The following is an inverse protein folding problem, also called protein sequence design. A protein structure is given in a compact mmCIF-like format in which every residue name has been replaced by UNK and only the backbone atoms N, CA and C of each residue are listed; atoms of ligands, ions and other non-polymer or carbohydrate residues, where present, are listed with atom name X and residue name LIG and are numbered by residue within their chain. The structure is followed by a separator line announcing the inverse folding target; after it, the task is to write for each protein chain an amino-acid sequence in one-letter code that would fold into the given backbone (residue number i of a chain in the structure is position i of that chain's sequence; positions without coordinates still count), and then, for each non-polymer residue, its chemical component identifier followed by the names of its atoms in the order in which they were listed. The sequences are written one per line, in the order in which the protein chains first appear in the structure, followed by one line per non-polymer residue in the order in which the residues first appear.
data_IF_169205312512
#
_entry.id   IF_169205312512
#
_cell.length_a   1.000
_cell.length_b   1.000
_cell.length_c   1.000
_cell.angle_alpha   90.00
_cell.angle_beta   90.00
_cell.angle_gamma   90.00
#
_symmetry.space_group_name_H-M   'P 1'
#
loop_
_entity.id
_entity.type
_entity.pdbx_description
1 polymer ?
#
# COMPACT_ATOMS: atom_id res chain seq x y z
N UNK A 1 20.34 39.23 -2.38
CA UNK A 1 19.91 38.31 -3.35
C UNK A 1 21.11 37.05 -3.94
N UNK A 2 21.69 36.25 -2.70
CA UNK A 2 22.81 35.92 -3.23
C UNK A 2 22.59 34.90 -4.23
N UNK A 3 23.92 34.41 -4.71
CA UNK A 3 23.59 32.96 -5.64
C UNK A 3 23.42 31.80 -4.90
N UNK A 4 23.13 31.00 -3.73
CA UNK A 4 22.63 30.44 -3.21
C UNK A 4 21.32 30.43 -3.06
N UNK A 5 20.63 31.37 -2.78
CA UNK A 5 19.01 31.61 -3.00
C UNK A 5 18.32 31.08 -4.30
N UNK A 6 19.18 31.16 -5.58
CA UNK A 6 19.10 30.71 -6.95
C UNK A 6 18.95 29.27 -6.73
N UNK A 7 20.00 28.75 -6.29
CA UNK A 7 20.88 27.43 -6.10
C UNK A 7 19.81 26.45 -5.57
N UNK A 8 19.10 27.23 -4.51
CA UNK A 8 18.08 26.71 -3.67
C UNK A 8 17.00 26.42 -4.26
N UNK A 9 16.16 27.72 -4.77
CA UNK A 9 15.10 27.56 -5.86
C UNK A 9 15.48 26.80 -7.30
N UNK A 10 16.44 26.84 -7.65
CA UNK A 10 16.63 25.54 -9.27
C UNK A 10 16.56 24.24 -8.29
N UNK A 11 16.95 23.91 -7.57
CA UNK A 11 16.82 22.56 -6.83
C UNK A 11 15.40 21.90 -6.44
N UNK A 12 14.51 22.75 -6.11
CA UNK A 12 13.01 22.07 -5.42
C UNK A 12 13.24 22.29 -3.95
N UNK A 13 12.14 21.90 -3.40
CA UNK A 13 12.23 21.20 -2.20
C UNK A 13 11.95 19.96 -2.15
N UNK A 14 13.13 19.50 -1.10
CA UNK A 14 12.78 18.13 -1.03
C UNK A 14 11.43 16.83 -1.44
N UNK A 15 10.36 17.93 -1.06
CA UNK A 15 8.73 17.51 -1.18
C UNK A 15 8.55 17.53 -2.81
N UNK A 16 8.84 18.81 -3.35
CA UNK A 16 8.85 18.96 -5.00
C UNK A 16 9.57 17.65 -5.73
N UNK A 17 10.73 17.31 -5.66
CA UNK A 17 11.82 16.38 -5.99
C UNK A 17 11.32 14.72 -5.65
N UNK A 18 10.37 14.87 -4.83
CA UNK A 18 10.26 13.48 -4.00
C UNK A 18 8.62 13.29 -4.96
N UNK A 19 7.73 14.41 -4.87
CA UNK A 19 6.33 14.27 -5.25
C UNK A 19 6.68 14.00 -7.25
N UNK A 20 7.77 14.36 -8.04
CA UNK A 20 7.92 14.28 -9.96
C UNK A 20 8.98 13.08 -9.34
N UNK A 21 9.67 12.06 -8.60
CA UNK A 21 10.27 10.86 -8.14
C UNK A 21 8.47 9.96 -8.33
N UNK A 22 7.61 10.08 -7.04
CA UNK A 22 6.66 9.43 -7.30
C UNK A 22 6.03 9.63 -7.88
N UNK A 23 5.56 10.61 -9.47
CA UNK A 23 4.56 10.61 -10.36
C UNK A 23 5.21 9.84 -11.68
N UNK A 24 6.19 9.71 -11.69
CA UNK A 24 7.06 8.78 -12.41
C UNK A 24 7.45 7.52 -12.23
N UNK A 25 7.19 7.24 -10.59
CA UNK A 25 7.24 5.79 -10.46
C UNK A 25 5.53 4.84 -11.32
N UNK A 26 4.72 5.90 -10.62
CA UNK A 26 3.51 5.62 -10.99
C UNK A 26 3.06 5.90 -12.57
N UNK A 27 3.61 6.47 -12.85
CA UNK A 27 3.38 6.30 -14.62
C UNK A 27 4.25 4.79 -15.29
N UNK A 28 5.29 4.59 -14.55
CA UNK A 28 5.69 3.44 -15.21
C UNK A 28 4.89 1.79 -14.27
N UNK A 29 3.99 2.08 -13.10
CA UNK A 29 3.31 1.47 -12.71
C UNK A 29 2.18 1.25 -13.67
N UNK A 30 1.67 2.36 -14.09
CA UNK A 30 0.47 1.68 -15.52
C UNK A 30 0.68 1.26 -16.45
N UNK A 31 1.80 1.40 -16.53
CA UNK A 31 2.09 0.55 -18.07
C UNK A 31 2.29 -0.87 -17.76
N UNK A 32 3.40 -0.92 -16.33
CA UNK A 32 3.41 -2.43 -15.93
C UNK A 32 2.12 -3.04 -15.60
N UNK A 33 0.99 -2.65 -15.09
CA UNK A 33 -0.53 -2.99 -14.90
C UNK A 33 -0.79 -3.65 -16.07
N UNK A 34 -0.97 -3.07 -16.97
CA UNK A 34 -2.09 -3.32 -18.30
C UNK A 34 -0.80 -4.63 -18.99
N UNK A 35 0.32 -5.03 -18.64
CA UNK A 35 0.93 -6.08 -18.91
C UNK A 35 0.50 -7.43 -17.94
N UNK A 36 0.79 -6.71 -16.66
CA UNK A 36 0.26 -8.23 -15.27
C UNK A 36 -0.95 -8.69 -15.43
N UNK A 37 -2.15 -7.74 -16.20
CA UNK A 37 -3.67 -7.50 -16.65
C UNK A 37 -4.14 -8.67 -17.23
N UNK A 38 -2.63 -9.07 -18.27
CA UNK A 38 -3.03 -10.42 -19.13
C UNK A 38 -1.96 -11.44 -18.53
N UNK A 39 -1.86 -11.63 -17.48
CA UNK A 39 -1.43 -12.52 -16.95
C UNK A 39 -2.28 -13.19 -15.37
N UNK A 40 -2.33 -14.38 -15.25
CA UNK A 40 -3.15 -15.16 -14.33
C UNK A 40 -2.87 -14.51 -12.72
N UNK A 41 -3.86 -15.25 -11.49
CA UNK A 41 -3.37 -14.23 -10.25
C UNK A 41 -2.20 -14.51 -9.59
N UNK A 42 -1.54 -15.99 -10.01
CA UNK A 42 -0.82 -16.44 -9.36
C UNK A 42 0.62 -15.47 -9.37
N UNK A 43 1.05 -15.09 -11.06
CA UNK A 43 1.53 -14.53 -11.51
C UNK A 43 1.79 -12.96 -11.49
N UNK A 44 0.44 -12.57 -10.78
CA UNK A 44 0.63 -11.32 -10.39
C UNK A 44 0.83 -10.96 -9.29
N UNK A 45 0.57 -12.36 -8.24
CA UNK A 45 1.07 -12.79 -6.92
C UNK A 45 2.53 -12.60 -6.78
N UNK A 46 3.01 -13.17 -7.71
CA UNK A 46 4.50 -13.48 -7.58
C UNK A 46 5.15 -12.12 -8.02
N UNK A 47 4.87 -11.44 -8.91
CA UNK A 47 5.66 -10.02 -9.64
C UNK A 47 5.14 -8.78 -8.29
N UNK A 48 4.61 -9.32 -7.54
CA UNK A 48 4.20 -8.14 -6.21
C UNK A 48 5.32 -8.33 -5.12
N UNK A 49 5.77 -10.13 -5.38
CA UNK A 49 6.76 -10.98 -4.19
C UNK A 49 8.24 -10.67 -4.74
N UNK A 50 8.33 -10.65 -5.71
CA UNK A 50 9.58 -10.13 -6.64
C UNK A 50 9.99 -8.83 -6.75
N UNK A 51 9.29 -7.80 -6.42
CA UNK A 51 9.56 -6.46 -6.47
C UNK A 51 10.12 -6.55 -4.73
N UNK A 52 9.65 -7.26 -3.98
CA UNK A 52 10.65 -7.34 -2.80
C UNK A 52 11.90 -7.80 -2.69
N UNK A 53 12.81 -7.09 -2.13
CA UNK A 53 14.57 -7.56 -2.08
C UNK A 53 15.16 -7.10 -0.87
N UNK A 54 15.32 -8.24 0.05
CA UNK A 54 16.02 -7.40 1.48
C UNK A 54 15.10 -7.25 2.57
N UNK A 55 13.95 -7.46 2.50
CA UNK A 55 12.87 -6.96 3.44
C UNK A 55 12.14 -5.27 3.00
N UNK A 56 12.58 -5.05 1.63
CA UNK A 56 12.02 -3.83 0.79
C UNK A 56 11.56 -4.31 0.01
N UNK A 57 10.73 -2.96 -0.29
CA UNK A 57 10.03 -2.65 -1.64
C UNK A 57 11.09 -2.02 -2.84
N UNK A 58 12.06 -3.12 -3.38
CA UNK A 58 12.89 -2.60 -4.56
C UNK A 58 12.44 -2.22 -5.39
N UNK A 59 11.48 -2.55 -6.46
CA UNK A 59 10.86 -2.32 -7.28
C UNK A 59 9.46 -2.07 -7.15
N UNK A 60 9.25 -0.63 -7.12
CA UNK A 60 7.93 -0.20 -6.81
C UNK A 60 7.03 0.03 -7.61
N UNK A 61 7.61 0.24 -8.66
CA UNK A 61 6.57 0.31 -10.20
C UNK A 61 5.57 -0.92 -10.34
N UNK A 62 6.68 -2.34 -10.21
CA UNK A 62 6.11 -3.36 -10.46
C UNK A 62 5.04 -4.15 -9.45
N UNK A 63 5.50 -3.76 -7.80
CA UNK A 63 4.56 -3.18 -6.89
C UNK A 63 3.24 -3.00 -6.80
N UNK A 64 3.49 -1.72 -7.32
CA UNK A 64 2.01 -1.31 -7.20
C UNK A 64 1.32 -1.16 -8.61
N UNK A 65 1.88 -1.69 -9.57
CA UNK A 65 1.03 -2.45 -10.86
C UNK A 65 0.48 -3.91 -10.09
N UNK A 66 1.26 -4.55 -9.85
CA UNK A 66 0.49 -5.83 -9.02
C UNK A 66 -0.90 -5.70 -7.83
N UNK A 67 -0.48 -4.39 -7.29
CA UNK A 67 -1.67 -4.10 -6.46
C UNK A 67 -2.66 -3.45 -7.34
N UNK A 68 -2.56 -2.66 -8.06
CA UNK A 68 -3.43 -2.13 -8.99
C UNK A 68 -4.60 -3.04 -9.34
N UNK A 69 -3.55 -4.46 -10.11
CA UNK A 69 -4.40 -5.58 -10.74
C UNK A 69 -5.07 -6.22 -9.61
N UNK A 70 -4.62 -6.44 -8.74
CA UNK A 70 -5.80 -7.15 -7.44
C UNK A 70 -6.44 -6.09 -6.57
N UNK A 71 -6.44 -5.08 -6.79
CA UNK A 71 -7.79 -4.22 -6.34
C UNK A 71 -8.63 -4.23 -7.21
N UNK A 72 -8.36 -4.37 -8.95
CA UNK A 72 -9.01 -4.51 -9.57
C UNK A 72 -10.03 -5.90 -9.87
N UNK A 73 -9.23 -6.71 -9.68
CA UNK A 73 -10.13 -8.23 -9.91
C UNK A 73 -10.88 -8.56 -8.54
N UNK A 74 -10.46 -8.14 -7.56
CA UNK A 74 -11.02 -8.62 -6.08
C UNK A 74 -11.72 -7.56 -5.31
N UNK A 75 -11.83 -6.20 -5.54
CA UNK A 75 -12.35 -5.43 -5.41
C UNK A 75 -13.62 -4.17 -6.40
N UNK A 76 -13.21 -4.33 -7.84
CA UNK A 76 -13.26 -4.01 -8.74
C UNK A 76 -13.27 -2.05 -9.06
N UNK A 77 -12.01 -2.23 -8.57
CA UNK A 77 -11.24 -0.83 -8.09
C UNK A 77 -9.63 -0.68 -8.71
N UNK A 78 -10.11 0.48 -9.20
CA UNK A 78 -9.02 0.84 -9.49
C UNK A 78 -8.36 2.15 -9.02
N UNK A 79 -7.05 2.32 -8.11
CA UNK A 79 -6.37 2.80 -7.43
C UNK A 79 -6.09 4.17 -8.71
N UNK A 80 -6.24 5.65 -8.13
CA UNK A 80 -6.46 6.79 -8.45
C UNK A 80 -4.95 6.95 -8.51
N UNK A 81 -3.58 7.55 -9.60
CA UNK A 81 -2.16 8.24 -9.02
C UNK A 81 -2.42 9.11 -8.13
N UNK A 82 -3.22 9.36 -7.27
CA UNK A 82 -2.49 9.74 -6.08
C UNK A 82 -2.68 9.26 -4.90
N UNK A 83 -3.68 8.28 -5.00
CA UNK A 83 -3.65 6.68 -4.04
C UNK A 83 -2.41 6.22 -3.86
N UNK A 84 -1.64 5.79 -5.19
CA UNK A 84 -0.59 5.41 -5.76
C UNK A 84 0.38 6.26 -4.90
N UNK A 85 0.55 7.40 -4.81
CA UNK A 85 1.42 7.99 -4.56
C UNK A 85 1.88 8.11 -3.27
N UNK A 86 0.36 7.82 -2.17
CA UNK A 86 -0.31 7.89 -1.14
C UNK A 86 1.10 6.63 -0.55
N UNK A 87 0.79 5.68 -0.84
CA UNK A 87 1.43 4.61 -1.02
C UNK A 87 2.23 4.36 -0.44
N UNK A 88 3.58 4.59 -1.69
CA UNK A 88 4.53 5.36 -1.51
C UNK A 88 5.29 6.05 -1.15
N UNK A 89 4.74 6.80 -0.38
CA UNK A 89 4.63 7.87 1.09
C UNK A 89 4.71 6.97 2.00
N UNK A 90 3.91 6.42 1.90
CA UNK A 90 3.53 5.60 3.74
C UNK A 90 4.96 4.25 3.40
N UNK A 91 5.21 3.79 2.67
CA UNK A 91 6.35 2.76 2.55
C UNK A 91 7.21 3.35 2.78
N UNK A 92 7.98 4.53 2.46
CA UNK A 92 9.03 5.28 3.19
C UNK A 92 8.76 6.25 4.83
N UNK A 93 7.81 5.78 4.93
CA UNK A 93 7.86 5.88 6.83
C UNK A 93 7.47 7.52 6.58
N UNK A 94 6.74 8.45 5.57
CA UNK A 94 6.22 9.18 5.86
C UNK A 94 4.56 9.14 6.25
N UNK A 95 4.26 10.51 7.01
CA UNK A 95 2.62 10.71 7.27
C UNK A 95 1.99 11.51 5.88
N UNK A 96 1.16 10.97 5.71
CA UNK A 96 0.55 11.47 4.68
C UNK A 96 -1.45 12.03 4.96
N UNK A 97 -1.87 13.16 4.46
CA UNK A 97 -3.07 13.96 4.52
C UNK A 97 -3.61 13.41 3.18
N UNK A 98 -5.14 13.23 3.50
CA UNK A 98 -5.84 12.98 2.47
C UNK A 98 -7.15 13.69 2.80
N UNK A 99 -8.29 13.74 2.29
CA UNK A 99 -9.28 14.75 2.19
C UNK A 99 -10.32 13.35 2.12
N UNK A 100 -11.43 14.02 2.86
CA UNK A 100 -12.67 12.90 3.26
C UNK A 100 -12.70 12.39 2.19
N UNK A 101 -13.35 11.13 1.69
CA UNK A 101 -13.62 9.99 0.85
C UNK A 101 -12.67 10.19 -0.30
N UNK A 102 -11.15 10.43 -0.33
CA UNK A 102 -10.29 10.24 -1.01
C UNK A 102 -9.76 8.93 -0.72
N UNK A 103 -10.51 7.92 -0.83
CA UNK A 103 -10.03 6.22 -0.74
C UNK A 103 -8.63 6.22 0.51
N UNK A 104 -9.07 6.56 1.58
CA UNK A 104 -7.84 6.58 3.02
C UNK A 104 -7.83 5.17 2.98
N UNK A 105 -9.20 4.12 3.43
CA UNK A 105 -8.84 2.89 3.24
C UNK A 105 -7.97 1.81 2.40
N UNK A 106 -8.51 2.19 1.12
CA UNK A 106 -7.54 1.35 -0.02
C UNK A 106 -6.13 1.84 -0.20
N UNK A 107 -5.95 2.92 0.20
CA UNK A 107 -4.08 3.21 0.27
C UNK A 107 -3.76 2.55 1.88
N UNK A 108 -4.47 2.29 2.71
CA UNK A 108 -4.25 2.00 3.96
C UNK A 108 -3.56 -0.08 4.06
N UNK A 109 -4.88 -0.42 3.01
CA UNK A 109 -4.90 -2.17 2.51
C UNK A 109 -3.70 -2.08 1.59
N UNK A 110 -2.99 -1.38 0.50
CA UNK A 110 -1.96 -1.22 -0.41
C UNK A 110 -0.85 -1.06 0.76
N UNK A 111 -0.82 -0.11 1.39
CA UNK A 111 0.43 -0.25 2.43
C UNK A 111 0.65 -1.52 3.30
N UNK A 112 -0.67 -1.30 3.61
CA UNK A 112 -0.30 -2.49 4.78
C UNK A 112 0.22 -4.36 4.05
N UNK A 113 -0.38 -4.35 2.94
CA UNK A 113 -0.23 -5.15 1.89
C UNK A 113 1.28 -5.14 1.62
N UNK A 114 1.81 -4.35 1.09
CA UNK A 114 3.52 -3.75 0.83
C UNK A 114 4.59 -4.15 2.14
N UNK A 115 3.69 -3.18 3.49
CA UNK A 115 4.64 -3.98 4.59
C UNK A 115 4.81 -5.55 4.83
N UNK A 116 3.76 -6.03 5.11
CA UNK A 116 3.57 -7.39 5.36
C UNK A 116 4.23 -8.23 4.28
N UNK A 117 4.09 -8.02 2.79
CA UNK A 117 5.02 -8.55 1.87
C UNK A 117 6.44 -8.36 1.91
N UNK A 118 6.99 -7.53 2.36
CA UNK A 118 8.01 -7.41 3.35
C UNK A 118 8.68 -7.93 4.41
N UNK A 119 7.81 -9.03 4.47
CA UNK A 119 8.56 -9.48 5.73
C UNK A 119 8.14 -9.12 7.03
N UNK A 120 7.20 -7.88 7.62
CA UNK A 120 7.00 -7.06 8.32
C UNK A 120 5.53 -7.59 9.41
N UNK A 121 5.05 -7.59 10.64
CA UNK A 121 4.04 -7.65 11.10
C UNK A 121 3.21 -6.22 10.97
N UNK A 122 1.93 -6.61 10.59
CA UNK A 122 1.31 -5.09 10.66
C UNK A 122 0.28 -4.60 11.25
N UNK A 123 0.53 -3.43 12.20
CA UNK A 123 -0.35 -3.17 12.99
C UNK A 123 -1.78 -1.96 12.40
N UNK A 124 -2.80 -1.94 12.12
CA UNK A 124 -3.33 -1.05 11.55
C UNK A 124 -4.63 -0.64 12.37
N UNK A 125 -4.03 0.53 12.83
CA UNK A 125 -4.89 1.44 14.13
C UNK A 125 -6.14 2.25 13.64
N UNK A 126 -7.11 2.05 14.32
CA UNK A 126 -8.11 2.95 14.03
C UNK A 126 -8.99 3.10 15.20
N UNK A 127 -10.18 3.92 14.74
CA UNK A 127 -10.42 4.70 16.14
C UNK A 127 -11.35 4.14 16.69
N UNK A 128 -11.95 2.88 16.22
CA UNK A 128 -13.34 2.31 16.97
C UNK A 128 -13.25 0.70 16.29
N UNK A 129 -14.07 -0.20 16.76
CA UNK A 129 -13.89 -1.51 16.95
C UNK A 129 -14.84 -1.77 15.84
N UNK A 130 -16.33 -1.06 15.45
CA UNK A 130 -16.69 -1.17 14.07
C UNK A 130 -15.88 -0.95 13.07
N UNK A 131 -14.89 0.03 12.94
CA UNK A 131 -14.20 0.19 11.83
C UNK A 131 -13.15 -0.40 11.86
N UNK A 132 -12.32 -0.91 12.70
CA UNK A 132 -11.77 -2.10 12.73
C UNK A 132 -11.72 -3.55 12.18
N UNK A 133 -13.67 -4.27 12.47
CA UNK A 133 -14.29 -4.54 11.84
C UNK A 133 -14.05 -4.81 10.14
N UNK A 134 -14.67 -3.44 10.32
CA UNK A 134 -15.18 -3.57 8.70
C UNK A 134 -14.24 -3.06 7.73
N UNK A 135 -13.25 -2.67 8.01
CA UNK A 135 -11.84 -2.18 7.27
C UNK A 135 -11.08 -3.55 6.97
N UNK A 136 -11.19 -4.98 8.28
CA UNK A 136 -10.40 -6.18 8.17
C UNK A 136 -11.15 -6.53 6.92
N UNK A 137 -12.54 -7.05 6.96
CA UNK A 137 -13.15 -7.42 6.14
C UNK A 137 -13.22 -6.80 4.90
N UNK A 138 -13.12 -5.36 4.62
CA UNK A 138 -13.27 -4.86 3.36
C UNK A 138 -11.84 -4.84 2.66
N UNK A 139 -10.10 -5.02 3.61
CA UNK A 139 -9.32 -5.33 3.08
C UNK A 139 -8.97 -6.09 2.38
N UNK A 140 -9.58 -7.67 3.04
CA UNK A 140 -9.33 -8.98 3.15
C UNK A 140 -9.30 -9.46 1.85
N UNK A 141 -10.02 -9.27 1.02
CA UNK A 141 -10.00 -9.58 -0.70
C UNK A 141 -8.43 -9.02 -1.18
N UNK A 142 -8.12 -7.91 -1.17
CA UNK A 142 -6.24 -8.05 -1.34
C UNK A 142 -5.44 -8.30 -0.79
N UNK A 143 -5.72 -8.46 0.50
CA UNK A 143 -4.76 -8.89 1.01
C UNK A 143 -4.34 -10.75 1.02
N UNK A 144 -5.64 -11.32 0.88
CA UNK A 144 -5.66 -12.89 0.58
C UNK A 144 -5.00 -12.94 -0.78
N UNK A 145 -5.56 -12.10 -2.11
CA UNK A 145 -4.82 -11.78 -3.08
C UNK A 145 -3.23 -12.36 -2.93
N UNK A 146 -2.65 -11.96 -2.20
CA UNK A 146 -1.39 -12.32 -2.27
C UNK A 146 -0.78 -13.37 -1.12
N UNK A 147 -1.55 -13.74 -0.85
CA UNK A 147 -1.55 -14.86 -0.08
C UNK A 147 -1.67 -14.52 1.59
N UNK A 148 -1.73 -13.27 2.08
CA UNK A 148 -1.52 -12.81 3.11
C UNK A 148 -3.09 -12.88 4.24
N UNK A 149 -2.94 -12.73 5.29
CA UNK A 149 -3.96 -13.35 6.31
C UNK A 149 -4.34 -11.69 6.81
N UNK A 150 -4.91 -11.52 7.23
CA UNK A 150 -6.18 -10.33 8.32
C UNK A 150 -6.61 -10.68 9.18
N UNK A 151 -7.02 -10.06 10.23
CA UNK A 151 -7.90 -10.27 11.36
C UNK A 151 -7.62 -8.62 12.02
N UNK A 152 -9.14 -8.83 12.53
CA UNK A 152 -9.55 -7.73 13.39
C UNK A 152 -9.57 -7.76 15.11
N UNK A 153 -8.96 -6.95 15.75
CA UNK A 153 -9.06 -6.87 17.27
C UNK A 153 -9.89 -5.90 17.75
N UNK A 154 -11.10 -6.61 18.37
CA UNK A 154 -12.64 -5.99 18.50
C UNK A 154 -12.28 -5.85 20.60
N UNK A 155 -13.39 -5.04 21.15
CA UNK A 155 -13.72 -5.40 22.59
C UNK A 155 -14.68 -6.72 22.31
N UNK A 156 -14.38 -7.39 23.46
CA UNK A 156 -15.48 -8.65 23.61
C UNK A 156 -14.36 -9.84 23.31
N UNK A 157 -13.65 -9.60 22.44
CA UNK A 157 -13.29 -11.53 22.06
C UNK A 157 -12.41 -11.66 23.77
N UNK A 158 -12.15 -13.23 23.85
CA UNK A 158 -11.53 -14.02 24.26
C UNK A 158 -9.87 -13.81 24.08
N UNK A 159 -8.99 -14.54 25.41
CA UNK A 159 -8.14 -14.32 25.15
C UNK A 159 -7.53 -15.12 23.95
N UNK A 160 -7.83 -16.54 23.72
CA UNK A 160 -7.52 -17.32 22.62
C UNK A 160 -8.10 -16.61 21.57
N UNK A 161 -9.01 -16.16 20.92
CA UNK A 161 -9.53 -15.61 19.55
C UNK A 161 -8.40 -13.89 19.51
N UNK A 162 -7.74 -13.48 20.28
CA UNK A 162 -6.99 -12.14 20.43
C UNK A 162 -5.38 -12.94 19.81
N UNK A 163 -5.70 -13.61 20.68
CA UNK A 163 -3.73 -14.69 20.01
C UNK A 163 -3.90 -14.76 18.66
N UNK A 164 -5.12 -15.60 18.11
CA UNK A 164 -5.74 -16.12 17.15
C UNK A 164 -5.45 -14.74 15.95
N UNK A 165 -5.96 -13.60 16.36
CA UNK A 165 -6.26 -12.37 15.91
C UNK A 165 -4.22 -12.07 15.65
N UNK A 166 -3.73 -12.08 16.61
CA UNK A 166 -2.45 -11.27 16.50
C UNK A 166 -1.72 -12.36 16.20
N UNK A 167 -2.16 -14.04 15.23
CA UNK A 167 -0.78 -14.12 14.83
C UNK A 167 -0.82 -14.40 12.94
N UNK A 168 -1.87 -13.17 12.86
CA UNK A 168 -2.15 -12.57 11.30
C UNK A 168 -1.28 -11.56 10.28
N UNK A 169 -0.74 -11.98 9.87
CA UNK A 169 0.23 -10.92 9.12
C UNK A 169 -0.28 -8.91 9.13
N UNK A 170 -1.36 -9.35 8.87
CA UNK A 170 -2.20 -7.74 9.13
C UNK A 170 -3.21 -7.70 10.42
N UNK A 171 -2.87 -7.03 11.18
CA UNK A 171 -3.98 -6.90 12.27
C UNK A 171 -4.29 -5.57 12.38
#
# INVERSE_FOLDING_TARGET
MGAFDWFWKAMGSQSERNDKKSKAIVGSADEAARALGQQDDAAVAQAARDAVKGGEIADKAQFLAALAVACERTLGMNPFNVQSQAVLRLLTGDVIQMATGEGKTLVGAMAATGFALSGKRVHVVTVNNYLAARDAEWMRPVVEFFGLSVASVTEGMTPDERRAAYAQDII
#
